data_IF_715657093006
#
_entry.id   IF_715657093006
#
_cell.length_a   1.000
_cell.length_b   1.000
_cell.length_c   1.000
_cell.angle_alpha   90.00
_cell.angle_beta   90.00
_cell.angle_gamma   90.00
#
_symmetry.space_group_name_H-M   'P 1'
#
loop_
_entity.id
_entity.type
_entity.pdbx_description
1 polymer ?
#
# COMPACT_ATOMS: atom_id res chain seq x y z
N UNK A 1 -0.19 -66.41 61.16
CA UNK A 1 -0.18 -67.10 59.51
C UNK A 1 1.19 -65.87 59.32
N UNK A 2 1.96 -66.67 58.55
CA UNK A 2 3.45 -65.85 57.77
C UNK A 2 2.48 -65.03 56.35
N UNK A 3 2.65 -63.86 55.85
CA UNK A 3 2.50 -63.38 54.86
C UNK A 3 3.83 -63.78 53.56
N UNK A 4 3.87 -64.17 52.57
CA UNK A 4 4.82 -64.41 52.48
C UNK A 4 5.41 -62.96 51.46
N UNK A 5 6.34 -62.61 51.25
CA UNK A 5 7.68 -61.75 50.69
C UNK A 5 7.58 -61.81 49.48
N UNK A 6 7.11 -61.19 48.46
CA UNK A 6 7.51 -61.27 47.48
C UNK A 6 8.59 -60.56 46.66
N UNK A 7 9.16 -61.35 46.19
CA UNK A 7 10.73 -61.28 45.65
C UNK A 7 10.84 -60.01 44.01
N UNK A 8 10.63 -59.03 44.33
CA UNK A 8 10.69 -58.19 42.84
C UNK A 8 12.34 -58.32 42.53
N UNK A 9 12.18 -59.07 41.09
CA UNK A 9 13.06 -59.40 40.03
C UNK A 9 13.97 -58.20 39.65
N UNK A 10 15.35 -58.16 40.31
CA UNK A 10 16.06 -57.39 39.49
C UNK A 10 16.48 -57.15 38.41
N UNK A 11 15.34 -56.78 37.59
CA UNK A 11 16.08 -57.00 36.38
C UNK A 11 15.60 -55.73 35.41
N UNK A 12 16.43 -54.51 36.21
CA UNK A 12 16.53 -52.86 35.96
C UNK A 12 17.59 -52.75 35.08
N UNK A 13 18.10 -53.74 34.15
CA UNK A 13 19.34 -53.19 33.37
C UNK A 13 18.81 -53.18 31.99
N UNK A 14 17.36 -53.97 31.72
CA UNK A 14 16.85 -53.87 30.45
C UNK A 14 15.77 -52.83 29.96
N UNK A 15 15.33 -52.16 31.17
CA UNK A 15 14.57 -50.55 30.76
C UNK A 15 15.90 -49.98 30.82
N UNK A 16 17.19 -50.08 31.33
CA UNK A 16 18.44 -49.17 30.85
C UNK A 16 18.59 -48.90 30.29
N UNK A 17 18.95 -50.20 29.25
CA UNK A 17 19.86 -50.31 28.03
C UNK A 17 18.32 -49.49 26.71
N UNK A 18 17.25 -49.91 27.24
CA UNK A 18 16.75 -49.10 26.10
C UNK A 18 16.65 -47.29 26.33
N UNK A 19 16.60 -47.03 27.81
CA UNK A 19 16.59 -45.92 27.63
C UNK A 19 17.91 -45.12 27.05
N UNK A 20 19.02 -45.90 27.03
CA UNK A 20 19.92 -45.46 26.18
C UNK A 20 19.95 -45.69 24.85
N UNK A 21 19.31 -46.73 24.38
CA UNK A 21 19.42 -46.57 23.23
C UNK A 21 18.39 -45.45 22.39
N UNK A 22 17.44 -44.87 23.55
CA UNK A 22 16.65 -43.75 22.65
C UNK A 22 17.19 -42.18 23.52
N UNK A 23 18.66 -42.28 23.86
CA UNK A 23 19.00 -41.26 24.49
C UNK A 23 20.55 -40.90 23.07
N UNK A 24 20.82 -42.37 22.84
CA UNK A 24 21.63 -42.02 21.62
C UNK A 24 20.49 -41.63 20.17
N UNK A 25 19.43 -41.86 19.75
CA UNK A 25 18.91 -41.67 18.57
C UNK A 25 18.10 -39.94 18.60
N UNK A 26 18.06 -39.40 20.13
CA UNK A 26 17.77 -38.44 20.41
C UNK A 26 18.62 -37.54 19.57
N UNK A 27 19.97 -37.37 19.36
CA UNK A 27 20.82 -37.04 18.73
C UNK A 27 20.81 -36.14 17.44
N UNK A 28 19.63 -35.80 16.98
CA UNK A 28 19.03 -35.02 15.78
C UNK A 28 19.69 -33.78 16.13
N UNK A 29 20.51 -33.46 14.93
CA UNK A 29 21.75 -32.40 14.28
C UNK A 29 20.68 -30.98 14.04
N UNK A 30 20.97 -30.06 15.02
CA UNK A 30 19.98 -29.34 14.62
C UNK A 30 20.72 -28.04 13.39
N UNK A 31 20.78 -28.60 12.53
CA UNK A 31 20.80 -27.82 10.96
C UNK A 31 20.60 -26.60 11.38
N UNK A 32 21.09 -25.44 11.22
CA UNK A 32 20.47 -24.33 11.08
C UNK A 32 19.76 -24.06 10.02
N UNK A 33 18.35 -23.78 9.85
CA UNK A 33 17.85 -23.46 8.61
C UNK A 33 18.12 -22.07 8.45
N UNK A 34 19.21 -21.60 7.23
CA UNK A 34 19.40 -20.16 7.21
C UNK A 34 18.00 -19.60 6.81
N UNK A 35 18.11 -18.40 7.32
CA UNK A 35 16.85 -17.49 6.96
C UNK A 35 16.90 -17.31 5.13
N UNK A 36 15.49 -17.61 4.80
CA UNK A 36 15.75 -16.86 3.27
C UNK A 36 16.12 -15.60 2.79
N UNK A 37 16.60 -15.45 2.17
CA UNK A 37 16.93 -13.78 1.33
C UNK A 37 15.79 -13.20 0.97
N UNK A 38 15.38 -12.55 1.69
CA UNK A 38 14.05 -11.80 1.04
C UNK A 38 13.91 -11.01 -0.46
N UNK A 39 13.18 -11.57 -1.17
CA UNK A 39 13.23 -11.40 -2.72
C UNK A 39 11.69 -10.21 -2.63
N UNK A 40 11.81 -9.71 -3.66
CA UNK A 40 10.60 -8.60 -4.00
C UNK A 40 9.64 -10.04 -4.43
N UNK A 41 8.19 -10.12 -3.83
CA UNK A 41 7.40 -11.17 -4.61
C UNK A 41 6.16 -9.80 -5.08
N UNK A 42 6.98 -9.69 -5.60
CA UNK A 42 5.89 -8.69 -6.53
C UNK A 42 6.11 -9.58 -8.15
N UNK A 43 5.88 -10.25 -8.68
CA UNK A 43 5.69 -10.69 -10.30
C UNK A 43 5.53 -9.35 -11.44
N UNK A 44 6.84 -8.74 -11.43
CA UNK A 44 6.68 -7.58 -12.28
C UNK A 44 6.28 -7.68 -13.82
N UNK A 45 5.08 -7.87 -14.87
CA UNK A 45 5.67 -8.55 -16.43
C UNK A 45 6.66 -7.27 -16.34
N UNK A 46 6.61 -8.09 -17.94
CA UNK A 46 7.95 -8.06 -18.52
C UNK A 46 8.15 -6.76 -19.49
N UNK A 47 9.13 -6.43 -19.35
CA UNK A 47 8.58 -4.41 -19.66
C UNK A 47 8.55 -4.57 -21.31
N UNK A 48 7.52 -4.01 -21.72
CA UNK A 48 6.93 -3.46 -22.75
C UNK A 48 7.10 -2.20 -23.47
N UNK A 49 7.66 -1.45 -24.66
CA UNK A 49 7.39 -0.38 -24.49
C UNK A 49 7.36 -0.22 -26.44
N UNK A 50 6.56 1.23 -26.77
CA UNK A 50 6.19 1.85 -27.46
C UNK A 50 6.68 2.93 -28.15
N UNK A 51 7.25 2.76 -29.68
CA UNK A 51 7.49 3.87 -29.57
C UNK A 51 6.46 5.18 -30.30
N UNK A 52 6.71 6.44 -29.38
CA UNK A 52 5.62 7.78 -29.93
C UNK A 52 6.83 8.33 -30.20
N UNK A 53 5.82 9.08 -31.36
CA UNK A 53 6.28 10.21 -31.64
C UNK A 53 5.26 11.09 -31.64
N UNK A 54 5.10 12.41 -30.46
CA UNK A 54 4.30 12.92 -30.57
C UNK A 54 4.39 13.98 -31.72
N UNK A 55 3.82 15.01 -31.59
CA UNK A 55 3.42 16.24 -31.99
C UNK A 55 4.80 17.09 -32.08
N UNK A 56 5.92 16.69 -31.77
CA UNK A 56 7.07 17.10 -31.52
C UNK A 56 8.34 16.49 -31.98
N UNK A 57 9.65 17.55 -32.22
CA UNK A 57 10.77 16.69 -32.75
C UNK A 57 11.36 16.10 -32.04
N UNK A 58 11.20 15.47 -31.15
CA UNK A 58 11.83 14.27 -30.22
C UNK A 58 10.84 12.83 -30.34
N UNK A 59 11.46 11.71 -30.17
CA UNK A 59 11.46 10.36 -30.50
C UNK A 59 11.92 9.62 -28.95
N UNK A 60 11.00 9.18 -28.55
CA UNK A 60 11.38 7.87 -27.50
C UNK A 60 10.50 7.25 -27.54
N UNK A 61 11.18 6.29 -26.55
CA UNK A 61 10.02 4.53 -26.42
C UNK A 61 9.33 4.86 -25.04
N UNK A 62 8.19 4.63 -24.80
CA UNK A 62 7.30 4.88 -23.97
C UNK A 62 6.78 3.49 -23.57
N UNK A 63 6.80 3.12 -22.29
CA UNK A 63 6.23 1.59 -21.72
C UNK A 63 5.09 1.97 -21.71
N UNK A 64 4.34 0.43 -22.58
CA UNK A 64 3.07 0.42 -22.70
C UNK A 64 1.93 0.63 -21.22
N UNK A 65 2.79 0.40 -20.26
CA UNK A 65 1.76 0.17 -18.71
C UNK A 65 2.04 2.05 -18.25
N UNK A 66 2.43 2.87 -19.63
CA UNK A 66 2.12 4.37 -18.78
C UNK A 66 1.37 4.53 -19.54
N UNK A 67 0.20 5.08 -18.53
CA UNK A 67 -1.08 6.21 -19.51
C UNK A 67 -0.86 7.69 -19.38
N UNK A 68 -0.65 8.17 -20.24
CA UNK A 68 -0.27 9.74 -20.76
C UNK A 68 -2.26 9.89 -20.72
N UNK A 69 -2.81 10.83 -19.73
CA UNK A 69 -4.00 11.28 -19.62
C UNK A 69 -3.94 13.26 -19.71
N UNK A 70 -3.87 13.80 -20.62
CA UNK A 70 -3.78 14.71 -20.74
C UNK A 70 -5.03 15.50 -20.04
N UNK A 71 -4.67 15.82 -18.59
CA UNK A 71 -5.86 16.24 -17.59
C UNK A 71 -5.79 18.07 -18.25
N UNK A 72 -7.25 18.33 -18.64
CA UNK A 72 -7.66 19.68 -18.68
C UNK A 72 -8.20 20.07 -17.80
N UNK A 73 -7.34 21.03 -16.77
CA UNK A 73 -8.02 21.07 -15.63
C UNK A 73 -8.91 22.19 -15.35
N UNK A 74 -10.09 21.48 -15.37
CA UNK A 74 -11.57 22.67 -15.71
C UNK A 74 -11.68 22.66 -14.27
N UNK A 75 -11.20 23.84 -13.66
CA UNK A 75 -11.48 24.12 -11.92
C UNK A 75 -12.93 24.56 -12.09
N UNK A 76 -13.70 23.03 -11.31
CA UNK A 76 -15.22 23.39 -11.08
C UNK A 76 -15.64 24.24 -11.16
N UNK A 77 -16.75 25.32 -10.84
CA UNK A 77 -17.52 26.24 -10.47
C UNK A 77 -17.71 26.11 -8.75
N UNK A 78 -17.32 26.36 -7.57
CA UNK A 78 -17.37 26.40 -6.38
C UNK A 78 -18.57 26.14 -6.21
N UNK A 79 -19.52 26.67 -6.81
CA UNK A 79 -20.98 26.45 -6.14
C UNK A 79 -21.63 24.63 -6.62
N UNK A 80 -21.09 24.55 -7.54
CA UNK A 80 -20.99 22.90 -8.04
C UNK A 80 -20.64 22.05 -7.31
N UNK A 81 -19.49 22.47 -7.28
CA UNK A 81 -18.70 21.45 -5.81
C UNK A 81 -19.63 21.23 -4.65
N UNK A 82 -19.95 22.56 -4.26
CA UNK A 82 -20.61 22.41 -2.87
C UNK A 82 -21.62 21.32 -2.84
N UNK A 83 -22.73 21.78 -3.60
CA UNK A 83 -23.57 20.64 -4.24
C UNK A 83 -23.14 19.23 -4.36
N UNK A 84 -22.00 18.93 -4.53
CA UNK A 84 -21.16 17.56 -5.10
C UNK A 84 -20.84 17.19 -3.48
N UNK A 85 -20.30 17.92 -2.89
CA UNK A 85 -20.08 17.46 -1.12
C UNK A 85 -21.12 16.97 -0.32
N UNK A 86 -22.12 18.04 -0.45
CA UNK A 86 -23.28 18.08 0.24
C UNK A 86 -23.97 16.84 -0.36
N UNK A 87 -24.21 15.97 -1.36
CA UNK A 87 -24.81 15.22 -1.87
C UNK A 87 -23.76 13.66 -1.24
N UNK A 88 -22.75 14.10 -1.98
CA UNK A 88 -21.61 12.76 -1.40
C UNK A 88 -21.22 12.43 -0.51
N UNK A 89 -20.72 13.53 0.21
CA UNK A 89 -20.34 13.79 1.73
C UNK A 89 -18.01 13.66 1.38
N UNK A 90 -17.75 13.55 -0.11
CA UNK A 90 -16.68 13.50 -0.08
C UNK A 90 -16.48 14.38 -1.47
N UNK A 91 -15.05 14.66 -1.99
CA UNK A 91 -14.91 15.34 -2.63
C UNK A 91 -15.01 14.76 -4.39
N UNK A 92 -14.89 15.15 -5.58
CA UNK A 92 -15.11 14.66 -6.92
C UNK A 92 -13.66 13.73 -6.61
N UNK A 93 -13.50 12.77 -7.06
CA UNK A 93 -12.38 11.75 -7.70
C UNK A 93 -11.86 11.25 -6.54
N UNK A 94 -11.97 11.66 -5.04
CA UNK A 94 -11.73 10.67 -4.20
C UNK A 94 -12.56 9.39 -3.61
N UNK A 95 -12.39 8.80 -3.21
CA UNK A 95 -12.76 6.94 -2.98
C UNK A 95 -13.77 7.32 -1.57
N UNK A 96 -15.14 7.17 -1.44
CA UNK A 96 -15.35 7.01 -0.60
C UNK A 96 -15.46 5.89 0.82
N UNK A 97 -15.64 6.00 1.79
CA UNK A 97 -15.11 5.19 2.82
C UNK A 97 -15.46 3.55 2.89
N UNK A 98 -16.70 3.68 2.44
CA UNK A 98 -16.99 2.03 1.94
C UNK A 98 -16.18 1.36 1.02
N UNK A 99 -15.56 2.61 -0.41
CA UNK A 99 -14.72 2.10 -1.57
C UNK A 99 -13.69 1.44 -1.15
N UNK A 100 -12.70 2.43 0.23
CA UNK A 100 -11.26 1.86 0.80
C UNK A 100 -11.49 0.85 1.17
N UNK A 101 -12.45 0.34 2.15
CA UNK A 101 -12.75 -1.00 3.03
C UNK A 101 -12.75 -1.78 1.98
N UNK A 102 -13.28 -1.93 0.93
CA UNK A 102 -13.73 -2.79 -0.01
C UNK A 102 -12.52 -3.22 -0.61
N UNK A 103 -11.67 -2.27 -1.61
CA UNK A 103 -10.58 -2.42 -2.48
C UNK A 103 -9.29 -1.90 -1.61
N UNK A 104 -9.54 -1.34 -0.68
CA UNK A 104 -8.39 -1.11 -0.01
C UNK A 104 -7.74 0.58 -0.22
N UNK A 105 -7.07 1.32 0.01
CA UNK A 105 -6.36 2.45 0.19
C UNK A 105 -4.97 2.42 -0.99
N UNK A 106 -5.01 2.73 -2.38
CA UNK A 106 -4.05 2.77 -2.93
C UNK A 106 -3.10 4.16 -2.26
N UNK A 107 -1.81 3.82 -1.92
CA UNK A 107 -0.65 4.87 -1.37
C UNK A 107 -0.43 6.07 -2.59
N UNK A 108 -0.13 5.62 -3.67
CA UNK A 108 0.57 6.28 -4.76
C UNK A 108 -0.32 7.06 -5.50
N UNK A 109 -1.92 6.47 -5.64
CA UNK A 109 -2.98 7.05 -5.96
C UNK A 109 -3.54 8.15 -5.12
N UNK A 110 -3.46 7.79 -4.01
CA UNK A 110 -3.98 9.23 -2.65
C UNK A 110 -2.98 10.00 -2.52
N UNK A 111 -1.79 9.90 -2.84
CA UNK A 111 -0.95 10.81 -3.05
C UNK A 111 -0.66 11.81 -4.68
N UNK A 112 -1.12 11.46 -5.28
CA UNK A 112 -1.76 11.73 -6.53
C UNK A 112 -2.89 12.42 -6.79
N UNK A 113 -3.84 12.24 -6.12
CA UNK A 113 -4.95 13.06 -6.15
C UNK A 113 -4.98 13.97 -4.66
N UNK A 114 -4.51 14.09 -3.94
CA UNK A 114 -3.89 14.92 -3.11
C UNK A 114 -3.09 16.09 -3.42
N UNK A 115 -2.23 15.88 -4.13
CA UNK A 115 -1.11 16.54 -5.28
C UNK A 115 -2.14 17.63 -6.06
N UNK A 116 -3.27 16.67 -6.95
CA UNK A 116 -3.89 17.71 -7.76
C UNK A 116 -4.67 18.30 -6.87
N UNK A 117 -5.31 18.64 -5.36
CA UNK A 117 -5.92 18.77 -4.76
C UNK A 117 -5.88 20.21 -4.08
N UNK A 118 -4.30 20.35 -4.01
CA UNK A 118 -3.08 21.46 -3.44
C UNK A 118 -3.12 22.30 -4.67
N UNK A 119 -3.14 21.49 -5.95
CA UNK A 119 -2.87 22.74 -7.31
C UNK A 119 -4.61 23.77 -7.03
N UNK A 120 -5.27 22.46 -7.03
CA UNK A 120 -6.65 23.36 -7.54
C UNK A 120 -6.95 24.12 -6.74
N UNK A 121 -6.70 24.05 -4.82
CA UNK A 121 -6.92 25.22 -3.96
C UNK A 121 -5.80 26.46 -4.29
N UNK A 122 -4.80 25.87 -4.76
CA UNK A 122 -3.76 27.01 -4.69
C UNK A 122 -4.30 27.97 -5.76
N UNK A 123 -5.42 27.73 -7.47
CA UNK A 123 -5.43 28.01 -8.65
C UNK A 123 -6.77 29.57 -7.81
N UNK A 124 -7.66 28.61 -6.88
CA UNK A 124 -9.09 28.81 -6.44
C UNK A 124 -8.22 30.53 -5.55
N UNK A 125 -7.00 30.14 -4.43
CA UNK A 125 -6.40 31.22 -3.72
C UNK A 125 -6.12 32.84 -4.26
N UNK A 126 -5.35 32.25 -5.53
CA UNK A 126 -4.95 32.85 -6.75
C UNK A 126 -5.70 33.73 -7.66
N UNK A 127 -6.92 33.03 -7.47
CA UNK A 127 -7.72 33.83 -8.41
C UNK A 127 -9.16 35.00 -7.13
N UNK A 128 -9.03 34.13 -5.72
CA UNK A 128 -9.62 35.02 -4.64
C UNK A 128 -8.54 36.10 -4.73
N UNK A 129 -7.29 36.02 -4.36
CA UNK A 129 -6.57 37.39 -4.08
C UNK A 129 -6.86 38.16 -4.99
N UNK A 130 -6.47 37.96 -6.69
CA UNK A 130 -6.81 38.93 -7.70
C UNK A 130 -8.19 39.98 -7.86
N UNK A 131 -9.27 38.79 -7.06
CA UNK A 131 -10.61 40.01 -6.99
C UNK A 131 -10.58 40.88 -5.86
N UNK A 132 -9.76 40.17 -4.38
CA UNK A 132 -9.31 41.20 -3.61
C UNK A 132 -8.99 42.43 -3.94
N UNK A 133 -7.99 42.27 -4.34
CA UNK A 133 -6.98 43.43 -5.23
C UNK A 133 -7.52 44.44 -5.61
N UNK A 134 -8.20 43.83 -6.45
CA UNK A 134 -9.54 44.78 -7.57
C UNK A 134 -10.63 45.38 -6.85
N UNK A 135 -11.31 44.96 -5.98
CA UNK A 135 -12.15 45.66 -4.58
C UNK A 135 -10.90 46.34 -3.84
N UNK A 136 -10.26 46.07 -3.48
CA UNK A 136 -9.28 47.46 -3.06
C UNK A 136 -9.12 48.28 -4.02
N UNK A 137 -8.69 48.16 -5.11
CA UNK A 137 -8.56 49.37 -6.11
C UNK A 137 -9.81 50.31 -6.25
N UNK A 138 -11.11 49.62 -6.03
CA UNK A 138 -11.94 50.11 -6.64
C UNK A 138 -12.66 51.14 -5.31
N UNK A 139 -12.27 50.71 -4.07
CA UNK A 139 -12.69 51.45 -3.04
C UNK A 139 -11.33 52.58 -3.02
N UNK A 140 -10.53 51.90 -2.75
CA UNK A 140 -9.42 53.57 -3.19
C UNK A 140 -9.70 54.71 -3.90
N UNK A 141 -10.22 54.30 -5.09
CA UNK A 141 -10.97 55.25 -6.03
C UNK A 141 -11.72 55.85 -5.69
N UNK A 142 -12.86 55.84 -4.81
CA UNK A 142 -13.66 56.84 -4.42
C UNK A 142 -13.48 57.16 -3.03
#
# INVERSE_FOLDING_TARGET
MNYPSVKHPSNYKSPLVLLCILFLYACGRETPVPKPVGYFRIDLPTPKYQHKSPDCPFEFDISEYSRLELIVDTAHPLNELGDFIDKNGHLPKMPSTDQIKEEGLATCETIRLLTEKVEELTLYLLEQRKEIELLREEINKN
#
